data_IF_545010392358
#
_entry.id   IF_545010392358
#
_cell.length_a   1.000
_cell.length_b   1.000
_cell.length_c   1.000
_cell.angle_alpha   90.00
_cell.angle_beta   90.00
_cell.angle_gamma   90.00
#
_symmetry.space_group_name_H-M   'P 1'
#
loop_
_entity.id
_entity.type
_entity.pdbx_description
1 polymer ?
#
# COMPACT_ATOMS: atom_id res chain seq x y z
N UNK A 1 46.01 5.20 -25.95
CA UNK A 1 46.12 5.52 -24.10
C UNK A 1 44.43 5.81 -24.03
N UNK A 2 43.89 4.49 -23.32
CA UNK A 2 42.71 4.32 -22.70
C UNK A 2 42.91 4.50 -21.46
N UNK A 3 41.77 5.64 -20.60
CA UNK A 3 41.95 5.80 -19.57
C UNK A 3 41.25 4.55 -18.46
N UNK A 4 41.69 4.42 -17.44
CA UNK A 4 42.02 3.46 -16.55
C UNK A 4 40.55 2.69 -15.84
N UNK A 5 40.38 1.64 -16.26
CA UNK A 5 38.95 1.12 -15.91
C UNK A 5 39.56 1.30 -14.04
N UNK A 6 37.53 1.53 -13.70
CA UNK A 6 37.61 2.03 -12.05
C UNK A 6 37.72 0.17 -11.52
N UNK A 7 38.71 -0.45 -11.74
CA UNK A 7 38.56 -1.42 -10.53
C UNK A 7 38.30 -1.05 -9.09
N UNK A 8 37.52 -1.25 -8.66
CA UNK A 8 37.23 -1.11 -7.31
C UNK A 8 37.54 -2.12 -6.28
N UNK A 9 38.58 -2.46 -5.64
CA UNK A 9 38.74 -3.73 -4.54
C UNK A 9 36.97 -3.77 -3.87
N UNK A 10 37.64 -4.25 -2.35
CA UNK A 10 36.36 -4.83 -1.84
C UNK A 10 36.09 -3.78 -1.05
N UNK A 11 35.33 -2.94 -1.20
CA UNK A 11 34.78 -1.68 -0.24
C UNK A 11 33.66 -1.85 -0.38
N UNK A 12 32.57 -1.84 0.78
CA UNK A 12 31.31 -1.63 1.20
C UNK A 12 30.91 -1.28 0.36
N UNK A 13 29.39 -2.12 -0.58
CA UNK A 13 28.86 -1.67 -1.56
C UNK A 13 28.16 -0.39 -1.10
N UNK A 14 28.62 0.57 -1.60
CA UNK A 14 28.02 1.72 -1.98
C UNK A 14 26.58 1.92 -2.41
N UNK A 15 25.57 2.80 -0.97
CA UNK A 15 24.29 2.78 -1.40
C UNK A 15 23.76 3.44 -2.71
N UNK A 16 22.46 3.03 -2.80
CA UNK A 16 21.76 3.76 -4.07
C UNK A 16 21.79 5.36 -4.36
N UNK A 17 21.80 5.94 -3.05
CA UNK A 17 22.09 7.32 -3.22
C UNK A 17 23.30 7.72 -3.48
N UNK A 18 24.35 6.99 -2.68
CA UNK A 18 25.80 7.90 -2.81
C UNK A 18 26.46 7.34 -4.68
N UNK A 19 25.27 5.98 -4.94
CA UNK A 19 26.12 5.90 -6.22
C UNK A 19 25.47 6.37 -7.41
N UNK A 20 24.00 6.94 -7.10
CA UNK A 20 23.35 7.38 -8.29
C UNK A 20 24.28 9.02 -8.03
N UNK A 21 24.61 9.42 -7.00
CA UNK A 21 25.38 11.05 -6.76
C UNK A 21 26.53 10.61 -7.89
N UNK A 22 27.23 9.49 -7.81
CA UNK A 22 28.65 9.71 -8.49
C UNK A 22 28.55 9.75 -10.00
N UNK A 23 26.96 9.12 -10.49
CA UNK A 23 26.69 8.78 -11.79
C UNK A 23 25.86 10.28 -12.30
N UNK A 24 25.39 11.04 -11.53
CA UNK A 24 25.62 12.59 -12.07
C UNK A 24 26.36 13.53 -11.63
N UNK A 25 27.02 12.78 -11.10
CA UNK A 25 28.55 13.86 -11.38
C UNK A 25 29.80 13.31 -12.03
N UNK A 26 29.64 12.34 -12.81
CA UNK A 26 30.07 12.13 -13.63
C UNK A 26 29.83 12.34 -15.31
N UNK A 27 28.97 12.96 -15.42
CA UNK A 27 28.33 13.56 -16.50
C UNK A 27 28.62 12.54 -17.54
N UNK A 28 28.33 11.48 -17.83
CA UNK A 28 28.61 10.39 -18.50
C UNK A 28 27.20 9.89 -19.33
N UNK A 29 26.08 9.99 -18.63
CA UNK A 29 24.85 9.56 -18.98
C UNK A 29 24.09 10.99 -19.24
N UNK A 30 23.76 10.75 -20.93
CA UNK A 30 22.89 12.38 -21.10
C UNK A 30 21.62 12.44 -20.94
N UNK A 31 21.35 13.73 -20.82
CA UNK A 31 20.12 14.01 -20.02
C UNK A 31 19.97 13.51 -18.34
N UNK A 32 21.03 13.18 -18.14
CA UNK A 32 21.15 12.58 -16.39
C UNK A 32 22.01 13.90 -15.85
N UNK A 33 21.15 14.79 -14.62
CA UNK A 33 22.12 16.30 -14.57
C UNK A 33 21.28 16.58 -13.61
N UNK A 34 21.92 17.18 -12.26
CA UNK A 34 21.47 18.19 -11.38
C UNK A 34 20.40 19.24 -12.07
N UNK A 35 19.30 19.80 -11.60
CA UNK A 35 18.33 20.39 -11.81
C UNK A 35 18.56 22.32 -11.03
N UNK A 36 19.28 22.12 -9.82
CA UNK A 36 19.19 23.29 -9.18
C UNK A 36 20.75 23.15 -8.61
N UNK A 37 21.32 24.23 -8.39
CA UNK A 37 22.62 24.42 -8.21
C UNK A 37 22.74 23.51 -6.24
N UNK A 38 22.15 23.35 -5.91
CA UNK A 38 22.24 22.81 -4.60
C UNK A 38 22.45 21.84 -4.36
N UNK A 39 22.52 20.62 -5.64
CA UNK A 39 22.53 19.61 -5.79
C UNK A 39 21.58 18.75 -5.28
N UNK A 40 20.21 19.34 -4.76
CA UNK A 40 18.90 18.30 -4.06
C UNK A 40 17.96 17.81 -5.12
N UNK A 41 18.17 18.48 -6.35
CA UNK A 41 16.91 17.85 -7.32
C UNK A 41 17.97 17.13 -8.47
N UNK A 42 17.90 16.53 -9.09
CA UNK A 42 18.37 16.02 -10.24
C UNK A 42 17.21 15.45 -11.47
N UNK A 43 17.18 15.41 -12.49
CA UNK A 43 16.73 14.56 -13.52
C UNK A 43 17.05 13.35 -14.46
N UNK A 44 16.37 12.20 -14.18
CA UNK A 44 16.42 10.47 -15.12
C UNK A 44 16.31 11.00 -16.48
N UNK A 45 16.92 10.86 -17.04
CA UNK A 45 15.81 10.57 -18.86
C UNK A 45 14.94 9.49 -18.66
N UNK A 46 13.75 9.47 -19.52
CA UNK A 46 12.79 8.49 -19.01
C UNK A 46 11.87 7.57 -20.44
N UNK A 47 12.81 8.09 -21.52
CA UNK A 47 12.38 7.30 -22.85
C UNK A 47 11.56 5.87 -22.71
N UNK A 48 10.61 5.93 -23.58
CA UNK A 48 10.06 4.08 -23.72
C UNK A 48 10.64 3.76 -25.04
N UNK A 49 10.65 2.27 -24.38
CA UNK A 49 11.73 1.50 -25.56
C UNK A 49 10.92 1.25 -26.81
N UNK A 50 9.10 1.39 -26.44
CA UNK A 50 8.26 1.50 -27.96
C UNK A 50 8.40 2.44 -28.81
N UNK A 51 9.43 3.75 -28.33
CA UNK A 51 9.62 4.52 -29.36
C UNK A 51 10.43 4.66 -30.12
N UNK A 52 10.42 4.92 -31.59
CA UNK A 52 10.69 4.36 -32.83
C UNK A 52 12.20 5.21 -32.70
N UNK A 53 12.60 6.05 -31.82
CA UNK A 53 13.99 6.94 -31.63
C UNK A 53 14.77 6.33 -30.28
N UNK A 54 14.29 5.25 -30.30
CA UNK A 54 15.06 4.23 -28.91
C UNK A 54 16.07 4.33 -29.63
N UNK A 55 17.16 4.81 -28.66
CA UNK A 55 18.70 4.14 -29.02
C UNK A 55 19.02 3.61 -27.37
N UNK A 56 18.78 1.91 -27.51
CA UNK A 56 19.01 1.31 -26.74
C UNK A 56 20.59 1.28 -25.75
N UNK A 57 21.75 1.77 -26.04
CA UNK A 57 23.07 2.00 -25.90
C UNK A 57 22.94 3.29 -25.33
N UNK A 58 22.19 3.72 -25.68
CA UNK A 58 22.03 5.81 -24.74
C UNK A 58 20.90 5.69 -23.46
N UNK A 59 19.46 5.42 -24.32
CA UNK A 59 18.89 5.40 -22.83
C UNK A 59 18.71 4.54 -22.19
N UNK A 60 19.05 2.90 -22.39
CA UNK A 60 19.17 2.03 -20.97
C UNK A 60 20.73 2.23 -20.34
N UNK A 61 21.66 3.35 -21.03
CA UNK A 61 22.66 3.06 -20.21
C UNK A 61 22.95 3.65 -18.64
N UNK A 62 22.54 4.35 -18.13
CA UNK A 62 22.24 4.26 -16.55
C UNK A 62 21.47 3.05 -16.08
N UNK A 63 20.84 2.61 -16.59
CA UNK A 63 19.95 1.59 -16.11
C UNK A 63 20.80 0.21 -16.15
N UNK A 64 21.53 -0.29 -17.23
CA UNK A 64 22.33 -1.24 -17.85
C UNK A 64 23.56 -1.00 -16.35
N UNK A 65 23.98 0.24 -16.41
CA UNK A 65 25.29 0.46 -15.11
C UNK A 65 25.03 -0.07 -13.60
N UNK A 66 23.10 0.62 -13.27
CA UNK A 66 22.52 0.06 -12.41
C UNK A 66 22.53 -1.47 -12.30
N UNK A 67 22.34 -2.40 -12.92
CA UNK A 67 22.24 -3.25 -13.16
C UNK A 67 23.58 -4.56 -12.75
N UNK A 68 24.30 -3.99 -13.84
CA UNK A 68 26.39 -4.30 -13.20
C UNK A 68 26.33 -4.06 -12.03
N UNK A 69 26.37 -3.06 -11.67
CA UNK A 69 26.48 -2.63 -10.04
C UNK A 69 26.08 -3.63 -8.92
N UNK A 70 25.17 -3.73 -9.41
CA UNK A 70 24.21 -4.97 -8.83
C UNK A 70 24.68 -6.45 -8.69
N UNK A 71 25.45 -6.29 -9.81
CA UNK A 71 25.72 -8.20 -9.98
C UNK A 71 24.77 -8.39 -10.21
N UNK A 72 23.73 -7.94 -11.39
CA UNK A 72 21.92 -9.00 -11.47
C UNK A 72 22.35 -8.62 -13.70
N UNK A 73 23.41 -8.14 -13.63
CA UNK A 73 24.09 -8.51 -15.55
C UNK A 73 25.32 -8.54 -15.65
N UNK A 74 25.96 -9.03 -16.15
CA UNK A 74 27.47 -9.23 -16.96
C UNK A 74 27.33 -8.92 -18.35
N UNK A 75 28.14 -8.59 -18.68
CA UNK A 75 28.54 -7.44 -20.52
C UNK A 75 29.03 -8.69 -20.93
N UNK A 76 28.52 -9.29 -22.44
CA UNK A 76 28.82 -10.15 -22.93
C UNK A 76 28.72 -11.39 -22.56
N UNK A 77 28.24 -11.46 -21.27
CA UNK A 77 27.68 -13.38 -20.90
C UNK A 77 26.22 -13.08 -20.94
N UNK A 78 25.38 -11.85 -20.80
CA UNK A 78 23.82 -11.60 -20.38
C UNK A 78 23.03 -11.53 -21.64
N UNK A 79 21.86 -11.88 -21.69
CA UNK A 79 21.34 -11.42 -22.48
C UNK A 79 20.91 -10.01 -22.42
N UNK A 80 21.02 -9.16 -23.17
CA UNK A 80 20.65 -7.36 -22.89
C UNK A 80 19.03 -7.45 -22.63
N UNK A 81 18.24 -6.93 -21.87
CA UNK A 81 16.93 -6.51 -21.54
C UNK A 81 17.05 -5.22 -20.40
N UNK A 82 16.98 -4.10 -21.40
CA UNK A 82 16.50 -2.74 -20.96
C UNK A 82 15.33 -2.21 -20.10
N UNK A 83 14.15 -3.35 -20.07
CA UNK A 83 12.93 -3.31 -19.60
C UNK A 83 13.24 -3.68 -18.06
N UNK A 84 14.02 -4.76 -17.81
CA UNK A 84 14.42 -5.26 -16.83
C UNK A 84 15.19 -4.96 -15.93
N UNK A 85 16.28 -3.72 -16.67
CA UNK A 85 16.76 -2.87 -16.02
C UNK A 85 16.45 -1.43 -15.30
N UNK A 86 15.72 -0.92 -16.35
CA UNK A 86 14.89 -0.10 -16.20
C UNK A 86 14.14 0.10 -14.95
N UNK A 87 13.26 -1.31 -14.82
CA UNK A 87 12.24 -1.94 -13.79
C UNK A 87 13.25 -1.74 -12.66
N UNK A 88 14.24 -2.53 -12.27
CA UNK A 88 15.04 -2.28 -11.45
C UNK A 88 15.57 -1.18 -10.57
N UNK A 89 15.95 -0.35 -11.32
CA UNK A 89 16.41 0.91 -10.65
C UNK A 89 14.96 1.82 -10.57
N UNK A 90 14.36 1.68 -10.86
CA UNK A 90 12.74 2.04 -10.78
C UNK A 90 12.14 1.40 -9.39
N UNK A 91 12.28 0.74 -9.21
CA UNK A 91 12.26 0.05 -8.22
C UNK A 91 12.85 0.50 -6.70
N UNK A 92 14.20 0.48 -7.05
CA UNK A 92 15.31 0.90 -5.96
C UNK A 92 15.18 2.24 -5.97
N UNK A 93 14.56 2.97 -6.39
CA UNK A 93 14.27 4.78 -6.36
C UNK A 93 13.16 4.74 -5.66
N UNK A 94 11.89 3.60 -5.99
CA UNK A 94 11.04 4.20 -4.92
C UNK A 94 10.48 3.42 -3.76
N UNK A 95 11.49 2.95 -3.61
CA UNK A 95 12.08 2.23 -2.13
C UNK A 95 12.68 2.88 -1.25
N UNK A 96 13.13 3.64 -1.53
CA UNK A 96 14.69 4.37 -1.08
C UNK A 96 13.95 6.10 -0.39
N UNK A 97 14.20 5.91 0.96
CA UNK A 97 13.75 7.31 2.06
C UNK A 97 14.78 8.29 1.55
N UNK A 98 15.36 7.90 0.65
CA UNK A 98 16.45 9.10 0.16
C UNK A 98 16.31 9.93 -0.99
N UNK A 99 15.02 9.98 -1.66
CA UNK A 99 14.36 9.98 -2.92
C UNK A 99 13.09 9.97 -2.93
N UNK A 100 12.56 11.58 -3.42
CA UNK A 100 11.46 11.71 -3.85
C UNK A 100 11.18 12.01 -4.83
N UNK A 101 10.20 11.88 -5.68
CA UNK A 101 9.61 11.92 -6.95
C UNK A 101 8.74 13.04 -7.21
N UNK A 102 9.29 14.50 -8.07
CA UNK A 102 8.63 15.64 -7.77
C UNK A 102 7.65 15.62 -9.56
N UNK A 103 6.74 15.08 -9.53
CA UNK A 103 5.98 15.03 -10.45
C UNK A 103 6.09 16.37 -11.35
N UNK A 104 5.17 17.51 -10.84
CA UNK A 104 5.27 18.83 -11.36
C UNK A 104 6.36 19.09 -11.86
N UNK A 105 7.41 18.66 -11.99
CA UNK A 105 8.89 19.20 -12.80
C UNK A 105 8.97 17.98 -13.76
N UNK A 106 8.48 17.09 -13.35
CA UNK A 106 8.94 15.90 -14.95
C UNK A 106 7.83 16.46 -16.63
N UNK A 107 9.07 15.92 -17.34
CA UNK A 107 8.12 16.31 -18.72
C UNK A 107 8.31 14.97 -19.30
N UNK A 108 7.12 14.49 -19.86
CA UNK A 108 6.85 12.91 -20.63
C UNK A 108 6.32 13.21 -21.77
N UNK A 109 5.84 14.22 -22.13
CA UNK A 109 5.48 14.59 -23.42
C UNK A 109 6.38 15.14 -24.73
N UNK A 110 7.78 15.55 -24.15
CA UNK A 110 8.73 16.01 -25.33
C UNK A 110 9.36 15.10 -25.62
N UNK A 111 9.99 15.42 -26.72
CA UNK A 111 11.08 14.57 -27.54
C UNK A 111 12.26 13.48 -26.72
N UNK A 112 12.51 14.24 -25.45
CA UNK A 112 13.82 13.28 -24.87
C UNK A 112 12.83 13.39 -23.18
N UNK A 113 12.09 12.58 -22.99
CA UNK A 113 11.42 12.50 -21.67
C UNK A 113 11.87 12.63 -20.27
N UNK A 114 11.56 12.98 -19.48
CA UNK A 114 12.69 12.65 -18.38
C UNK A 114 11.81 12.94 -16.80
N UNK A 115 12.20 12.22 -15.84
CA UNK A 115 11.57 12.36 -14.32
C UNK A 115 12.50 12.99 -13.20
N UNK A 116 12.12 14.02 -12.91
CA UNK A 116 13.01 14.93 -11.70
C UNK A 116 12.60 13.88 -9.97
N UNK A 117 13.77 14.00 -9.40
CA UNK A 117 13.76 13.50 -8.44
C UNK A 117 14.73 14.52 -7.28
N UNK A 118 14.19 14.63 -5.94
CA UNK A 118 14.79 15.14 -4.88
C UNK A 118 14.99 14.19 -3.74
N UNK A 119 16.60 14.51 -3.90
CA UNK A 119 17.66 14.22 -2.53
C UNK A 119 16.80 14.47 -1.03
N UNK A 120 15.98 13.83 -0.51
CA UNK A 120 15.88 14.05 1.19
C UNK A 120 16.99 14.06 1.98
N UNK A 121 17.51 14.78 2.18
CA UNK A 121 18.69 15.17 3.50
C UNK A 121 17.58 15.00 4.83
N UNK A 122 18.14 14.14 5.67
CA UNK A 122 17.96 14.30 6.68
C UNK A 122 18.31 15.54 7.92
N UNK A 123 17.43 16.41 8.03
CA UNK A 123 18.18 17.45 8.65
C UNK A 123 18.00 17.58 9.93
N UNK A 124 19.77 17.74 10.65
CA UNK A 124 20.27 17.37 11.46
C UNK A 124 21.89 17.88 11.67
N UNK A 125 22.20 18.67 12.12
CA UNK A 125 23.16 19.72 12.79
C UNK A 125 23.98 20.79 12.47
N UNK A 126 23.50 21.81 12.89
CA UNK A 126 24.91 23.20 12.75
C UNK A 126 25.00 24.02 11.89
N UNK A 127 25.00 25.71 11.38
CA UNK A 127 25.11 26.63 12.69
C UNK A 127 23.74 27.91 12.30
N UNK A 128 23.09 28.70 12.99
CA UNK A 128 22.91 29.50 13.38
C UNK A 128 22.22 30.07 12.23
N UNK A 129 21.25 31.69 12.47
CA UNK A 129 20.54 32.44 13.64
C UNK A 129 18.81 32.29 13.32
N UNK A 130 18.26 32.55 14.60
CA UNK A 130 17.07 33.31 14.34
C UNK A 130 16.05 32.90 14.01
N UNK A 131 14.80 32.80 14.39
CA UNK A 131 14.16 33.00 15.80
C UNK A 131 12.36 32.68 15.45
N UNK A 132 12.30 31.83 16.18
CA UNK A 132 10.77 30.80 16.52
C UNK A 132 11.08 29.78 17.28
N UNK A 133 10.14 29.30 18.64
CA UNK A 133 10.69 28.28 19.08
C UNK A 133 9.06 27.85 19.69
N UNK A 134 8.63 26.58 19.30
CA UNK A 134 7.72 26.47 20.12
C UNK A 134 8.73 24.79 21.23
N UNK A 135 8.18 25.31 22.23
CA UNK A 135 8.90 24.14 23.60
C UNK A 135 8.40 22.62 23.63
N UNK A 136 9.28 21.71 22.75
CA UNK A 136 9.70 20.78 24.12
C UNK A 136 8.55 19.14 23.99
N UNK A 137 9.26 18.07 23.15
CA UNK A 137 8.46 16.92 23.30
C UNK A 137 9.18 15.76 24.71
N UNK A 138 8.83 15.17 25.23
CA UNK A 138 10.00 14.11 25.92
C UNK A 138 10.45 13.35 24.81
N UNK A 139 11.61 12.43 25.17
CA UNK A 139 12.47 11.82 24.63
C UNK A 139 12.04 10.53 24.62
N UNK A 140 13.09 9.77 23.06
CA UNK A 140 12.97 8.47 22.99
C UNK A 140 14.20 7.75 23.95
N UNK A 141 13.80 6.20 24.42
CA UNK A 141 14.81 5.43 24.84
C UNK A 141 14.99 4.23 23.59
N UNK A 142 16.70 4.25 23.43
CA UNK A 142 17.95 4.14 22.99
C UNK A 142 17.27 2.36 22.60
N UNK A 143 17.70 2.00 21.13
CA UNK A 143 17.80 0.43 20.76
C UNK A 143 19.39 0.14 20.65
N UNK A 144 19.68 -0.68 21.20
CA UNK A 144 20.90 -1.43 20.70
C UNK A 144 20.72 -3.14 20.25
N UNK A 145 21.22 -3.11 19.57
CA UNK A 145 20.83 -4.48 18.64
C UNK A 145 21.90 -6.03 19.20
N UNK A 146 21.36 -7.05 19.31
CA UNK A 146 21.68 -8.40 19.06
C UNK A 146 20.68 -9.41 19.29
N UNK A 147 20.54 -10.10 18.15
CA UNK A 147 20.32 -11.62 18.32
C UNK A 147 19.77 -12.47 17.26
N UNK A 148 20.70 -12.86 16.51
CA UNK A 148 20.65 -13.91 15.32
C UNK A 148 19.72 -14.80 15.74
N UNK A 149 18.94 -15.12 14.90
CA UNK A 149 18.25 -16.35 14.96
C UNK A 149 18.70 -18.03 14.93
N UNK A 150 18.64 -18.59 15.74
CA UNK A 150 19.21 -20.51 15.40
C UNK A 150 18.20 -21.58 14.78
N UNK A 151 18.35 -21.63 13.72
CA UNK A 151 18.24 -22.76 13.17
C UNK A 151 17.58 -23.89 13.54
N UNK A 152 16.09 -24.79 13.50
CA UNK A 152 15.84 -25.62 14.49
C UNK A 152 15.98 -27.12 13.09
N UNK A 153 16.70 -27.85 14.25
CA UNK A 153 17.21 -29.38 13.44
C UNK A 153 16.39 -30.58 13.96
N UNK A 154 15.20 -31.42 13.47
CA UNK A 154 14.30 -31.94 14.00
C UNK A 154 15.18 -33.35 14.60
N UNK A 155 14.72 -34.08 15.49
CA UNK A 155 14.88 -35.27 16.03
C UNK A 155 14.08 -35.37 16.98
N UNK A 156 12.92 -36.51 16.71
CA UNK A 156 12.30 -37.72 17.55
C UNK A 156 11.67 -38.17 18.93
N UNK A 157 10.81 -38.58 18.95
CA UNK A 157 9.91 -39.96 19.95
C UNK A 157 9.77 -39.73 21.28
N UNK A 158 8.69 -39.99 21.36
CA UNK A 158 8.16 -40.41 22.21
C UNK A 158 7.02 -40.22 23.82
N UNK A 159 5.56 -40.09 23.61
CA UNK A 159 4.54 -40.41 24.57
C UNK A 159 4.27 -39.66 25.55
N UNK A 160 2.64 -39.82 25.81
CA UNK A 160 1.62 -38.43 26.93
C UNK A 160 1.76 -39.32 27.95
N UNK A 161 0.57 -39.30 28.81
CA UNK A 161 -0.71 -38.25 28.75
C UNK A 161 -1.24 -38.01 30.22
N UNK A 162 -2.07 -37.02 30.25
CA UNK A 162 -2.87 -36.76 31.51
C UNK A 162 -2.95 -35.83 32.10
N UNK A 163 -3.59 -34.43 31.52
CA UNK A 163 -4.29 -33.99 32.54
C UNK A 163 -4.25 -33.21 34.09
N UNK A 164 -4.92 -31.90 34.04
CA UNK A 164 -5.89 -31.55 34.71
C UNK A 164 -6.14 -29.98 34.39
N UNK A 165 -8.12 -30.02 34.59
CA UNK A 165 -9.01 -29.21 34.26
C UNK A 165 -8.90 -28.23 35.58
N UNK A 166 -9.24 -27.11 35.50
CA UNK A 166 -10.21 -26.07 35.45
C UNK A 166 -9.76 -24.49 36.44
N UNK A 167 -10.07 -23.60 36.96
CA UNK A 167 -11.13 -22.72 35.69
C UNK A 167 -10.69 -21.69 35.83
N UNK A 168 -10.85 -20.04 34.86
CA UNK A 168 -10.84 -19.18 35.28
C UNK A 168 -11.54 -18.31 36.20
N UNK A 169 -11.12 -16.90 36.52
CA UNK A 169 -10.72 -15.74 35.55
C UNK A 169 -10.10 -14.15 35.50
N UNK A 170 -9.98 -14.00 34.82
CA UNK A 170 -9.82 -11.79 34.12
C UNK A 170 -8.58 -11.49 35.03
N UNK A 171 -7.76 -10.65 34.12
CA UNK A 171 -7.70 -9.19 33.77
C UNK A 171 -6.86 -9.29 32.81
N UNK A 172 -6.45 -8.24 31.75
CA UNK A 172 -5.87 -7.36 31.04
C UNK A 172 -5.56 -7.70 29.55
N UNK A 173 -5.84 -8.44 28.86
CA UNK A 173 -6.08 -7.90 27.16
C UNK A 173 -7.06 -6.97 26.65
N UNK A 174 -6.43 -5.64 26.71
CA UNK A 174 -6.90 -4.49 26.83
C UNK A 174 -6.05 -3.58 25.41
N UNK A 175 -6.54 -3.89 24.00
CA UNK A 175 -6.13 -3.42 22.65
C UNK A 175 -6.00 -3.76 21.29
N UNK A 176 -6.96 -4.51 21.18
CA UNK A 176 -7.48 -5.37 19.67
C UNK A 176 -8.40 -4.06 19.50
N UNK A 177 -7.67 -3.40 18.74
CA UNK A 177 -8.78 -2.82 17.37
C UNK A 177 -8.77 -4.31 16.04
N UNK A 178 -10.17 -4.25 16.76
CA UNK A 178 -10.07 -5.60 15.86
C UNK A 178 -10.06 -5.30 14.05
N UNK A 179 -8.74 -6.03 14.16
CA UNK A 179 -8.16 -5.97 12.54
C UNK A 179 -9.08 -6.19 11.50
N UNK A 180 -10.59 -6.92 11.97
CA UNK A 180 -11.39 -7.31 11.13
C UNK A 180 -11.50 -6.81 9.77
N UNK A 181 -11.56 -7.23 8.65
CA UNK A 181 -12.56 -6.60 7.50
C UNK A 181 -14.02 -7.53 7.22
N UNK A 182 -14.91 -6.76 7.21
CA UNK A 182 -16.13 -7.16 6.81
C UNK A 182 -16.05 -7.46 5.60
N UNK A 183 -16.05 -8.30 4.34
CA UNK A 183 -16.25 -8.54 2.62
C UNK A 183 -17.11 -8.87 2.36
N UNK A 184 -17.75 -8.30 1.41
CA UNK A 184 -19.38 -9.15 0.68
C UNK A 184 -18.63 -9.02 -1.04
N UNK A 185 -18.85 -10.37 -1.35
CA UNK A 185 -18.51 -11.04 -3.40
C UNK A 185 -19.86 -10.62 -3.44
N UNK A 186 -19.58 -10.10 -4.90
CA UNK A 186 -20.78 -9.93 -5.70
C UNK A 186 -20.36 -9.99 -7.18
N UNK A 187 -20.90 -11.15 -7.52
CA UNK A 187 -21.29 -10.96 -9.31
C UNK A 187 -22.56 -10.33 -9.85
N UNK A 188 -21.92 -9.47 -10.94
CA UNK A 188 -23.42 -8.95 -11.82
C UNK A 188 -24.43 -8.44 -10.47
N UNK A 189 -23.86 -7.63 -9.38
CA UNK A 189 -24.31 -7.06 -8.32
C UNK A 189 -25.20 -8.35 -7.55
N UNK A 190 -25.24 -9.58 -7.74
CA UNK A 190 -25.60 -10.83 -7.50
C UNK A 190 -24.33 -10.59 -5.75
N UNK A 191 -25.10 -10.63 -4.54
CA UNK A 191 -24.10 -11.11 -3.41
C UNK A 191 -23.86 -13.08 -3.49
N UNK A 192 -22.64 -12.74 -3.44
CA UNK A 192 -22.25 -14.92 -3.83
C UNK A 192 -21.66 -15.12 -3.10
N UNK A 193 -21.01 -14.14 -1.78
CA UNK A 193 -20.05 -14.12 -0.63
C UNK A 193 -20.27 -13.26 0.30
N UNK A 194 -19.99 -13.85 1.74
CA UNK A 194 -19.78 -12.91 2.97
C UNK A 194 -19.29 -13.52 3.93
N UNK A 195 -18.71 -12.67 4.12
CA UNK A 195 -17.10 -12.85 5.11
C UNK A 195 -17.00 -12.10 6.00
N UNK A 196 -16.43 -11.86 7.34
CA UNK A 196 -15.66 -11.40 8.48
C UNK A 196 -14.57 -11.86 8.72
N UNK A 197 -13.53 -11.44 8.73
CA UNK A 197 -12.04 -11.84 8.95
C UNK A 197 -11.95 -11.91 9.95
N UNK A 198 -11.12 -12.51 10.63
CA UNK A 198 -11.17 -13.19 12.08
C UNK A 198 -9.39 -12.62 12.77
N UNK A 199 -8.14 -12.66 11.70
CA UNK A 199 -7.10 -12.23 11.56
C UNK A 199 -6.33 -10.95 11.60
N UNK A 200 -5.47 -10.94 11.85
CA UNK A 200 -4.92 -9.92 12.43
C UNK A 200 -3.70 -9.39 11.17
N UNK A 201 -3.19 -10.87 10.19
CA UNK A 201 -2.39 -10.77 9.38
C UNK A 201 -3.45 -10.55 8.22
N UNK A 202 -4.88 -10.42 8.03
CA UNK A 202 -5.90 -9.91 7.21
C UNK A 202 -5.87 -10.74 6.27
N UNK A 203 -6.59 -10.51 5.21
CA UNK A 203 -7.32 -11.62 4.30
C UNK A 203 -6.60 -11.61 2.92
N UNK A 204 -6.81 -12.48 1.92
CA UNK A 204 -6.57 -12.75 0.77
C UNK A 204 -7.60 -13.20 -0.21
N UNK A 205 -8.29 -12.35 -1.22
CA UNK A 205 -9.22 -12.85 -1.89
C UNK A 205 -8.92 -13.23 -3.23
N UNK A 206 -8.87 -14.72 -3.58
CA UNK A 206 -8.14 -15.52 -4.55
C UNK A 206 -9.42 -16.28 -4.86
N UNK A 207 -8.42 -17.30 -6.46
CA UNK A 207 -9.78 -18.43 -6.77
C UNK A 207 -9.39 -19.45 -6.71
N UNK A 208 -8.01 -20.19 -6.54
CA UNK A 208 -7.25 -20.91 -5.82
C UNK A 208 -6.68 -21.04 -4.39
N UNK A 209 -7.13 -22.53 -3.88
CA UNK A 209 -6.34 -22.42 -2.70
C UNK A 209 -4.76 -22.65 -2.74
N UNK A 210 -4.42 -21.39 -2.52
CA UNK A 210 -2.36 -21.50 -2.46
C UNK A 210 -1.83 -22.36 -1.36
N UNK A 211 -0.73 -23.17 -2.12
CA UNK A 211 -0.14 -24.06 -1.25
C UNK A 211 0.63 -23.43 -0.23
N UNK A 212 0.98 -23.86 0.89
CA UNK A 212 1.79 -23.13 1.91
C UNK A 212 3.21 -22.81 1.92
N UNK A 213 3.56 -23.24 0.69
CA UNK A 213 5.06 -23.60 0.86
C UNK A 213 5.99 -22.52 0.02
N UNK A 214 5.32 -21.40 -0.43
CA UNK A 214 5.47 -19.63 -0.84
C UNK A 214 5.30 -18.70 -0.43
N UNK A 215 5.48 -18.35 1.01
CA UNK A 215 5.62 -17.43 1.43
C UNK A 215 5.91 -16.18 0.64
N UNK A 216 7.09 -16.07 -0.20
CA UNK A 216 7.00 -15.13 -0.84
C UNK A 216 6.81 -14.56 -1.85
N UNK A 217 5.69 -15.88 -2.28
CA UNK A 217 4.56 -15.35 -3.61
C UNK A 217 3.60 -15.38 -3.41
N UNK A 218 2.93 -15.33 -1.97
CA UNK A 218 1.55 -15.69 -1.71
C UNK A 218 1.60 -14.94 -0.46
N UNK A 219 2.49 -14.16 0.44
CA UNK A 219 2.19 -14.02 1.20
C UNK A 219 2.37 -14.79 2.22
N UNK A 220 1.81 -14.27 3.51
CA UNK A 220 2.43 -15.18 5.43
C UNK A 220 1.13 -15.85 4.86
N UNK A 221 1.59 -17.01 5.36
CA UNK A 221 0.80 -18.63 5.19
C UNK A 221 -0.18 -18.35 6.14
N UNK A 222 -0.09 -17.75 7.05
CA UNK A 222 -1.57 -17.34 8.04
C UNK A 222 -2.47 -16.40 7.44
N UNK A 223 -2.66 -15.90 6.52
CA UNK A 223 -3.47 -15.25 6.22
C UNK A 223 -4.72 -15.56 5.84
N UNK A 224 -5.96 -15.36 6.17
CA UNK A 224 -7.28 -16.05 5.69
C UNK A 224 -7.79 -16.07 4.29
N UNK A 225 -8.11 -16.91 4.11
CA UNK A 225 -8.12 -17.36 2.24
C UNK A 225 -9.67 -17.64 1.82
N UNK A 226 -9.96 -16.16 1.39
CA UNK A 226 -11.43 -15.89 1.11
C UNK A 226 -11.77 -16.10 -0.95
N UNK A 227 -11.96 -17.45 -0.64
CA UNK A 227 -12.08 -18.09 -2.24
C UNK A 227 -13.56 -17.44 -3.05
N UNK A 228 -12.98 -16.79 -4.02
CA UNK A 228 -13.91 -16.76 -4.85
C UNK A 228 -15.11 -17.65 -5.25
N UNK A 229 -16.85 -17.41 -5.30
CA UNK A 229 -16.90 -18.77 -5.48
C UNK A 229 -17.23 -19.00 -7.11
N UNK A 230 -17.72 -20.51 -7.37
CA UNK A 230 -17.96 -20.95 -8.84
C UNK A 230 -19.21 -20.20 -9.53
N UNK A 231 -18.91 -19.81 -10.79
CA UNK A 231 -19.66 -18.75 -11.67
C UNK A 231 -21.51 -19.74 -11.32
N UNK A 232 -21.25 -20.73 -11.21
CA UNK A 232 -22.50 -21.59 -11.15
C UNK A 232 -23.11 -21.07 -10.09
N UNK A 233 -23.33 -20.57 -9.06
CA UNK A 233 -23.64 -19.98 -8.33
C UNK A 233 -24.74 -19.25 -8.97
N UNK A 234 -24.84 -18.73 -9.74
CA UNK A 234 -25.37 -18.14 -10.46
C UNK A 234 -26.57 -18.33 -11.00
N UNK A 235 -26.87 -19.52 -11.63
CA UNK A 235 -27.77 -20.89 -12.10
C UNK A 235 -28.98 -20.40 -12.32
N UNK A 236 -29.37 -19.11 -10.79
CA UNK A 236 -30.91 -19.48 -10.49
C UNK A 236 -31.62 -18.18 -11.31
N UNK A 237 -30.17 -17.00 -11.38
CA UNK A 237 -30.61 -16.02 -12.01
C UNK A 237 -30.89 -16.27 -13.47
N UNK A 238 -31.70 -16.14 -14.18
CA UNK A 238 -32.20 -16.06 -15.51
C UNK A 238 -31.12 -15.28 -16.58
N UNK A 239 -30.98 -13.95 -16.50
CA UNK A 239 -30.23 -12.81 -16.95
C UNK A 239 -29.14 -13.20 -16.77
N UNK A 240 -28.47 -13.74 -15.91
CA UNK A 240 -26.85 -13.72 -15.54
C UNK A 240 -26.17 -14.79 -15.84
N UNK A 241 -27.38 -15.81 -16.25
CA UNK A 241 -26.86 -17.05 -16.66
C UNK A 241 -25.56 -16.88 -17.77
N UNK A 242 -25.85 -15.80 -18.52
CA UNK A 242 -25.40 -15.96 -19.85
C UNK A 242 -23.68 -15.27 -20.04
N UNK A 243 -23.98 -14.14 -18.07
CA UNK A 243 -22.22 -14.18 -17.92
C UNK A 243 -21.65 -15.12 -17.20
N UNK A 244 -22.20 -16.20 -16.91
CA UNK A 244 -21.45 -17.24 -16.36
C UNK A 244 -19.70 -17.65 -17.35
N UNK A 245 -20.10 -17.83 -18.51
CA UNK A 245 -19.20 -18.02 -19.68
C UNK A 245 -17.89 -17.22 -19.37
N UNK A 246 -18.52 -15.79 -19.42
CA UNK A 246 -17.22 -14.80 -19.01
C UNK A 246 -16.81 -14.93 -17.88
N UNK A 247 -17.38 -15.03 -16.41
CA UNK A 247 -16.89 -15.49 -15.19
C UNK A 247 -15.93 -16.45 -15.06
N UNK A 248 -16.27 -17.74 -15.80
CA UNK A 248 -15.20 -18.80 -16.08
C UNK A 248 -13.82 -18.03 -16.81
N UNK A 249 -13.39 -17.60 -17.48
CA UNK A 249 -12.74 -16.93 -18.74
C UNK A 249 -11.35 -15.81 -17.44
N UNK A 250 -12.41 -14.85 -16.88
CA UNK A 250 -12.03 -13.96 -15.98
C UNK A 250 -11.39 -14.08 -14.29
N UNK A 251 -12.06 -15.40 -14.07
CA UNK A 251 -11.64 -16.21 -12.64
C UNK A 251 -10.35 -16.59 -12.74
N UNK A 252 -9.85 -17.35 -13.53
CA UNK A 252 -8.14 -17.78 -13.98
C UNK A 252 -7.47 -16.93 -13.70
N UNK A 253 -7.80 -15.33 -13.94
CA UNK A 253 -6.63 -14.64 -13.86
C UNK A 253 -6.43 -13.86 -12.60
N UNK A 254 -7.07 -14.18 -11.78
CA UNK A 254 -7.53 -13.71 -10.09
C UNK A 254 -6.88 -14.75 -9.45
N UNK A 255 -6.26 -16.31 -9.74
CA UNK A 255 -5.36 -16.65 -9.13
C UNK A 255 -4.73 -16.69 -7.87
N UNK A 256 -3.44 -15.35 -8.04
CA UNK A 256 -2.71 -14.82 -7.04
C UNK A 256 -3.28 -14.26 -6.63
N UNK A 257 -4.39 -13.41 -6.22
CA UNK A 257 -5.61 -12.95 -5.91
C UNK A 257 -5.23 -11.08 -5.56
N UNK A 258 -5.96 -10.35 -4.37
CA UNK A 258 -5.37 -9.52 -3.49
C UNK A 258 -5.36 -9.55 -2.39
N UNK A 259 -4.43 -8.89 -1.55
CA UNK A 259 -4.43 -8.90 0.23
C UNK A 259 -4.88 -7.44 0.24
N UNK A 260 -5.64 -7.91 1.50
CA UNK A 260 -6.22 -6.87 2.46
C UNK A 260 -5.82 -6.91 4.24
N UNK A 261 -5.37 -5.67 5.08
CA UNK A 261 -4.89 -6.22 5.72
C UNK A 261 -5.43 -5.04 6.94
N UNK A 262 -5.49 -4.56 7.91
CA UNK A 262 -5.67 -3.75 8.80
C UNK A 262 -4.65 -3.46 9.69
N UNK A 263 -3.89 -2.39 9.74
CA UNK A 263 -2.75 -1.92 10.81
C UNK A 263 -2.86 -0.41 11.37
N UNK A 264 -2.33 -0.47 12.27
CA UNK A 264 -2.82 0.90 13.34
C UNK A 264 -2.78 2.09 12.56
N UNK A 265 -1.85 1.97 11.17
CA UNK A 265 -2.30 3.27 10.51
C UNK A 265 -2.94 3.76 9.61
N UNK A 266 -3.70 2.09 9.26
CA UNK A 266 -4.46 2.36 8.00
C UNK A 266 -4.98 0.92 7.81
N UNK A 267 -5.53 0.56 6.54
CA UNK A 267 -5.93 0.05 6.01
C UNK A 267 -5.64 -0.37 4.70
N UNK A 268 -5.01 -1.46 4.26
CA UNK A 268 -3.54 -1.59 3.58
C UNK A 268 -3.95 -2.85 1.82
N UNK A 269 -3.94 -2.55 0.59
CA UNK A 269 -4.12 -3.73 0.18
C UNK A 269 -2.82 -3.67 -0.57
N UNK A 270 -2.76 -4.78 -1.34
CA UNK A 270 -1.81 -5.27 -2.43
C UNK A 270 -2.11 -6.28 -3.45
N UNK A 271 -2.33 -5.84 -4.66
CA UNK A 271 -2.98 -7.06 -5.99
C UNK A 271 -1.42 -7.92 -6.36
N UNK A 272 -1.74 -8.86 -6.30
CA UNK A 272 -0.60 -10.09 -7.05
C UNK A 272 -1.30 -11.14 -7.85
N UNK A 273 -2.74 -10.55 -8.82
CA UNK A 273 -3.23 -11.57 -9.51
C UNK A 273 -3.06 -10.76 -10.88
N UNK A 274 -3.42 -11.59 -11.76
CA UNK A 274 -2.74 -11.24 -13.20
C UNK A 274 -3.85 -10.00 -13.96
N UNK A 275 -4.66 -10.84 -13.55
CA UNK A 275 -6.59 -9.69 -14.24
C UNK A 275 -6.48 -8.36 -13.42
N UNK A 276 -6.70 -7.05 -13.71
CA UNK A 276 -7.02 -5.73 -13.81
C UNK A 276 -7.66 -5.58 -12.36
N UNK A 277 -7.61 -4.49 -11.50
CA UNK A 277 -8.15 -4.30 -9.97
C UNK A 277 -8.23 -2.97 -10.46
N UNK A 278 -9.15 -2.30 -10.23
CA UNK A 278 -9.58 -1.20 -10.04
C UNK A 278 -10.48 -0.80 -8.76
N UNK A 279 -10.46 -0.01 -8.09
CA UNK A 279 -11.11 0.34 -6.99
C UNK A 279 -11.46 2.10 -6.51
N UNK A 280 -12.27 2.27 -5.40
CA UNK A 280 -12.80 3.49 -4.87
C UNK A 280 -12.82 3.15 -3.09
N UNK A 281 -12.34 4.50 -2.88
CA UNK A 281 -12.85 4.44 -1.57
C UNK A 281 -11.98 5.61 -0.66
N UNK A 282 -11.75 6.21 0.45
CA UNK A 282 -11.64 7.19 1.37
C UNK A 282 -10.23 7.57 0.74
N UNK A 283 -9.04 6.81 0.14
CA UNK A 283 -7.88 7.33 -0.18
C UNK A 283 -7.91 7.46 -1.55
N UNK A 284 -9.16 7.02 -2.47
CA UNK A 284 -8.97 7.22 -4.09
C UNK A 284 -8.74 8.52 -4.76
N UNK A 285 -7.61 8.34 -5.82
CA UNK A 285 -7.60 9.95 -5.92
C UNK A 285 -8.12 10.31 -6.86
N UNK A 286 -9.36 9.24 -7.58
CA UNK A 286 -10.24 10.14 -8.52
C UNK A 286 -11.47 9.43 -8.26
N UNK A 287 -12.70 10.08 -8.35
CA UNK A 287 -14.04 9.66 -7.55
C UNK A 287 -15.27 9.40 -9.07
N UNK A 288 -14.46 9.94 -10.37
CA UNK A 288 -15.12 10.03 -11.60
C UNK A 288 -13.98 9.11 -12.91
N UNK A 289 -12.90 8.98 -11.92
CA UNK A 289 -12.02 7.91 -13.09
C UNK A 289 -11.36 7.24 -12.96
N UNK A 290 -11.02 6.19 -13.36
CA UNK A 290 -11.05 5.16 -13.16
C UNK A 290 -9.50 4.45 -12.15
N UNK A 291 -9.28 4.38 -11.24
CA UNK A 291 -8.28 4.16 -10.23
C UNK A 291 -7.83 2.39 -10.30
N UNK A 292 -6.64 2.23 -10.99
CA UNK A 292 -6.59 0.90 -11.28
C UNK A 292 -5.09 0.91 -9.95
N UNK A 293 -5.07 -0.56 -9.77
CA UNK A 293 -3.96 -0.62 -8.73
C UNK A 293 -3.27 -1.19 -9.53
N UNK A 294 -2.04 -0.61 -9.34
CA UNK A 294 -1.06 -1.64 -9.94
C UNK A 294 -0.27 -2.78 -9.36
N UNK A 295 0.22 -3.86 -10.26
CA UNK A 295 0.60 -5.44 -9.62
C UNK A 295 2.23 -5.12 -8.88
N UNK A 296 1.75 -5.71 -7.56
CA UNK A 296 3.10 -5.90 -6.43
C UNK A 296 2.87 -4.65 -5.35
N UNK A 297 2.25 -3.23 -5.59
CA UNK A 297 2.41 -2.50 -5.08
C UNK A 297 1.35 -2.59 -3.76
N UNK A 298 2.11 -2.52 -2.92
CA UNK A 298 0.90 -1.78 -1.51
C UNK A 298 0.59 -0.21 -1.49
N UNK A 299 -0.90 -0.14 -1.06
CA UNK A 299 -1.89 1.04 -1.72
C UNK A 299 -2.50 1.13 -0.35
N UNK A 300 -2.47 2.28 0.65
CA UNK A 300 -2.99 2.56 1.80
C UNK A 300 -4.74 2.81 1.20
N UNK A 301 -5.29 2.20 1.35
CA UNK A 301 -6.68 3.11 1.07
C UNK A 301 -7.24 3.21 1.99
N UNK A 302 -7.29 3.26 3.56
CA UNK A 302 -8.15 4.37 4.58
C UNK A 302 -7.04 4.71 5.17
N UNK A 303 -7.15 5.77 6.10
CA UNK A 303 -5.86 6.29 6.76
C UNK A 303 -6.78 6.51 8.07
N UNK A 304 -6.41 5.43 9.24
CA UNK A 304 -6.94 5.68 10.70
C UNK A 304 -7.07 6.82 10.98
N UNK A 305 -6.03 7.53 11.40
CA UNK A 305 -6.08 9.10 12.04
C UNK A 305 -6.95 10.09 11.23
N UNK A 306 -6.93 9.82 10.18
CA UNK A 306 -7.68 11.15 9.09
C UNK A 306 -9.25 10.56 9.44
N UNK A 307 -9.74 9.34 9.13
CA UNK A 307 -10.73 9.21 9.71
C UNK A 307 -11.32 9.58 10.60
N UNK A 308 -10.68 9.04 11.98
CA UNK A 308 -10.53 9.53 13.39
C UNK A 308 -11.09 11.23 13.18
N UNK A 309 -10.04 11.83 12.97
CA UNK A 309 -9.51 13.44 12.46
C UNK A 309 -11.37 13.98 11.91
N UNK A 310 -10.93 13.15 10.42
CA UNK A 310 -12.40 13.91 10.04
C UNK A 310 -14.01 13.67 10.67
N UNK A 311 -13.97 12.55 11.19
CA UNK A 311 -14.86 12.16 12.38
C UNK A 311 -15.53 13.23 13.38
N UNK A 312 -14.13 13.50 14.30
CA UNK A 312 -14.29 14.35 15.22
C UNK A 312 -14.50 16.08 15.11
N UNK A 313 -14.27 16.45 13.58
CA UNK A 313 -14.59 17.55 13.10
C UNK A 313 -15.65 18.21 12.60
N UNK A 314 -16.48 16.52 12.65
CA UNK A 314 -17.89 16.93 12.81
C UNK A 314 -18.79 17.75 13.55
N UNK A 315 -18.67 19.43 14.03
CA UNK A 315 -19.76 19.64 15.01
C UNK A 315 -20.69 20.04 13.84
N UNK A 316 -22.07 19.70 14.53
CA UNK A 316 -23.41 20.34 13.75
C UNK A 316 -23.70 21.20 13.03
N UNK A 317 -23.28 21.23 11.90
CA UNK A 317 -23.24 22.72 10.99
C UNK A 317 -25.02 22.49 11.01
N UNK A 318 -25.70 23.92 11.02
CA UNK A 318 -27.25 24.07 11.32
C UNK A 318 -27.60 23.83 9.61
N UNK A 319 -26.77 24.03 8.79
CA UNK A 319 -27.53 22.97 7.72
C UNK A 319 -27.61 21.99 7.11
N UNK A 320 -27.16 20.98 8.00
CA UNK A 320 -27.61 19.92 7.81
C UNK A 320 -26.63 18.78 7.15
N UNK A 321 -25.70 19.45 6.74
CA UNK A 321 -24.60 19.06 5.17
C UNK A 321 -22.94 17.76 6.01
N UNK A 322 -22.81 18.13 7.18
CA UNK A 322 -21.61 17.26 7.39
C UNK A 322 -21.74 15.90 6.26
N UNK A 323 -21.00 16.00 5.59
CA UNK A 323 -20.69 14.78 5.00
C UNK A 323 -19.90 13.58 5.67
N UNK A 324 -20.30 12.95 6.12
CA UNK A 324 -20.07 11.19 7.07
C UNK A 324 -19.00 10.91 6.38
N UNK A 325 -17.73 10.63 7.02
CA UNK A 325 -16.03 9.91 6.27
C UNK A 325 -16.81 8.63 5.95
N UNK A 326 -16.51 8.70 4.45
CA UNK A 326 -16.74 7.07 4.03
C UNK A 326 -15.60 6.19 4.73
N UNK A 327 -15.98 4.96 4.73
CA UNK A 327 -14.86 3.94 5.31
C UNK A 327 -14.93 2.73 3.98
N UNK A 328 -16.19 2.42 3.48
CA UNK A 328 -16.59 1.66 2.35
C UNK A 328 -15.62 1.68 1.40
N UNK A 329 -15.24 0.55 1.28
CA UNK A 329 -13.74 0.22 0.31
C UNK A 329 -14.56 -0.69 -1.01
N UNK A 330 -14.37 0.05 -2.38
CA UNK A 330 -14.73 -1.02 -3.81
C UNK A 330 -13.75 -1.49 -4.18
N UNK A 331 -13.93 -2.79 -4.38
CA UNK A 331 -13.22 -3.41 -5.48
C UNK A 331 -13.65 -3.78 -6.92
N UNK A 332 -12.93 -3.33 -7.60
CA UNK A 332 -13.73 -3.72 -9.14
C UNK A 332 -12.68 -4.62 -9.85
N UNK A 333 -13.10 -6.25 -10.25
CA UNK A 333 -11.95 -7.22 -11.09
C UNK A 333 -12.34 -7.36 -12.67
N UNK A 334 -11.33 -6.97 -13.09
CA UNK A 334 -11.41 -7.56 -14.49
C UNK A 334 -11.95 -5.75 -15.68
N UNK A 335 -12.50 -5.10 -14.93
CA UNK A 335 -13.47 -3.89 -15.23
C UNK A 335 -12.57 -2.69 -14.48
N UNK A 336 -12.75 -1.25 -15.55
CA UNK A 336 -12.48 -0.06 -15.12
C UNK A 336 -13.87 0.70 -14.24
N UNK A 337 -13.42 0.88 -13.38
CA UNK A 337 -13.50 1.32 -11.95
C UNK A 337 -13.46 2.39 -11.25
N UNK A 338 -13.88 3.50 -10.68
CA UNK A 338 -15.49 4.14 -11.17
C UNK A 338 -15.69 4.15 -12.31
N UNK A 339 -16.80 4.25 -12.79
CA UNK A 339 -17.05 4.30 -14.51
C UNK A 339 -17.46 5.71 -14.10
N UNK A 340 -17.76 6.52 -15.43
CA UNK A 340 -18.18 7.48 -16.16
C UNK A 340 -19.14 7.68 -15.98
N UNK A 341 -20.05 8.83 -15.47
CA UNK A 341 -21.78 8.86 -15.00
C UNK A 341 -22.71 8.36 -16.27
N UNK A 342 -22.12 8.72 -17.58
CA UNK A 342 -22.89 8.08 -18.69
C UNK A 342 -23.43 6.92 -18.48
N UNK A 343 -22.51 5.76 -17.97
CA UNK A 343 -23.17 4.71 -18.64
C UNK A 343 -22.58 3.59 -17.28
N UNK A 344 -23.97 3.43 -16.28
CA UNK A 344 -23.68 2.39 -15.12
C UNK A 344 -23.98 1.14 -15.79
N UNK A 345 -22.84 0.54 -15.90
CA UNK A 345 -22.94 -0.99 -16.69
C UNK A 345 -22.58 -1.18 -15.25
N UNK A 346 -23.59 -2.88 -15.23
CA UNK A 346 -23.29 -3.64 -13.94
C UNK A 346 -22.23 -3.81 -14.11
N UNK A 347 -21.34 -4.09 -12.72
CA UNK A 347 -19.83 -5.08 -12.71
C UNK A 347 -20.11 -6.37 -12.35
N UNK A 348 -19.24 -7.08 -13.31
CA UNK A 348 -18.92 -8.91 -13.15
C UNK A 348 -18.59 -9.09 -12.15
N UNK A 349 -17.67 -8.63 -11.47
CA UNK A 349 -16.98 -9.09 -10.29
C UNK A 349 -16.78 -7.93 -9.26
N UNK A 350 -17.14 -7.80 -8.53
CA UNK A 350 -16.84 -6.57 -7.29
C UNK A 350 -17.01 -7.57 -5.75
N UNK A 351 -15.79 -7.11 -4.86
CA UNK A 351 -15.90 -6.85 -3.47
C UNK A 351 -15.80 -5.71 -2.64
N UNK A 352 -16.96 -5.13 -1.90
CA UNK A 352 -17.40 -4.32 -0.95
C UNK A 352 -16.21 -5.11 0.49
N UNK A 353 -15.86 -3.86 0.76
CA UNK A 353 -14.91 -4.12 2.09
C UNK A 353 -14.93 -3.12 3.35
N UNK A 354 -15.11 -3.45 4.19
CA UNK A 354 -15.53 -2.28 5.21
C UNK A 354 -14.87 -3.01 6.16
N UNK A 355 -13.76 -1.69 7.13
CA UNK A 355 -13.11 -2.25 7.95
C UNK A 355 -14.18 -2.20 9.74
N UNK A 356 -14.31 -3.02 9.94
CA UNK A 356 -14.98 -3.15 10.98
C UNK A 356 -15.18 -1.95 11.86
N UNK A 357 -13.70 -2.11 12.56
CA UNK A 357 -13.78 -0.91 13.89
C UNK A 357 -14.51 0.84 13.15
N UNK A 358 -14.02 1.00 11.85
CA UNK A 358 -14.36 2.17 11.12
C UNK A 358 -16.23 2.15 11.39
N UNK A 359 -16.65 0.97 10.57
CA UNK A 359 -18.27 0.66 10.73
C UNK A 359 -18.75 1.09 11.98
N UNK A 360 -17.92 0.30 13.47
CA UNK A 360 -18.53 0.67 14.32
C UNK A 360 -18.47 1.75 15.43
N UNK A 361 -17.48 2.26 14.90
CA UNK A 361 -16.84 4.03 15.26
C UNK A 361 -17.83 4.89 14.55
N UNK A 362 -18.46 4.77 13.10
CA UNK A 362 -19.84 5.34 12.65
C UNK A 362 -20.90 5.26 12.89
N UNK A 363 -21.31 3.91 13.22
CA UNK A 363 -23.02 3.60 13.96
C UNK A 363 -23.14 4.34 15.42
N UNK A 364 -22.04 4.11 16.33
CA UNK A 364 -21.18 4.29 17.35
C UNK A 364 -21.67 6.44 17.17
N UNK A 365 -21.34 6.89 16.35
CA UNK A 365 -21.50 8.34 16.03
C UNK A 365 -23.10 8.61 16.00
N UNK A 366 -23.95 8.12 14.90
CA UNK A 366 -25.11 8.07 14.60
C UNK A 366 -25.92 7.64 15.79
N UNK A 367 -25.71 6.94 16.39
CA UNK A 367 -27.01 6.64 18.26
C UNK A 367 -26.45 7.99 19.00
N UNK A 368 -24.94 8.89 19.27
CA UNK A 368 -24.64 9.81 19.68
C UNK A 368 -25.63 11.18 18.99
N UNK A 369 -26.33 11.23 18.10
CA UNK A 369 -25.89 12.31 17.68
C UNK A 369 -27.51 13.26 17.94
N UNK A 370 -28.48 12.14 18.05
CA UNK A 370 -30.05 12.90 19.19
C UNK A 370 -29.47 13.44 20.60
N UNK A 371 -28.71 12.90 21.22
CA UNK A 371 -28.56 13.45 22.43
C UNK A 371 -27.61 14.79 22.66
N UNK A 372 -26.56 15.06 21.87
CA UNK A 372 -26.02 15.86 22.13
C UNK A 372 -26.76 17.13 21.00
N UNK A 373 -27.51 17.16 20.81
CA UNK A 373 -28.73 18.02 20.35
C UNK A 373 -29.77 18.48 21.33
N UNK A 374 -29.98 17.79 22.33
CA UNK A 374 -30.38 18.04 23.42
C UNK A 374 -29.82 18.37 24.67
N UNK A 375 -28.65 18.41 24.77
CA UNK A 375 -28.17 19.03 25.81
C UNK A 375 -27.25 20.15 25.74
N UNK A 376 -27.47 21.50 24.92
CA UNK A 376 -26.73 22.66 24.69
C UNK A 376 -27.01 23.64 25.68
N UNK A 377 -26.37 23.74 26.45
CA UNK A 377 -26.05 25.25 27.23
C UNK A 377 -24.51 25.80 26.31
N UNK A 378 -24.22 26.97 26.19
CA UNK A 378 -23.27 27.98 25.57
C UNK A 378 -21.90 27.12 25.31
N UNK A 379 -21.14 27.91 24.62
CA UNK A 379 -19.87 27.18 24.23
C UNK A 379 -18.90 27.87 25.07
N UNK A 380 -17.79 27.39 25.67
CA UNK A 380 -16.73 28.00 25.55
C UNK A 380 -15.55 27.02 25.86
N UNK A 381 -14.48 27.13 25.67
CA UNK A 381 -13.09 26.79 25.44
C UNK A 381 -12.98 25.42 24.86
N UNK A 382 -11.59 25.48 23.75
CA UNK A 382 -10.88 24.27 22.99
C UNK A 382 -10.34 23.10 23.68
N UNK A 383 -11.17 22.26 24.15
CA UNK A 383 -10.62 21.19 25.18
C UNK A 383 -10.60 19.46 24.24
N UNK A 384 -11.72 19.76 23.03
CA UNK A 384 -12.19 18.60 22.25
C UNK A 384 -11.13 17.18 22.37
N UNK A 385 -9.65 17.42 21.75
CA UNK A 385 -8.86 16.43 21.65
C UNK A 385 -8.75 15.45 22.66
N UNK A 386 -8.46 15.62 23.76
CA UNK A 386 -8.38 14.89 25.25
C UNK A 386 -9.64 14.20 25.33
N UNK A 387 -10.72 13.84 24.71
CA UNK A 387 -12.07 13.50 25.33
C UNK A 387 -12.37 11.90 23.97
N UNK A 388 -11.77 12.38 22.90
CA UNK A 388 -12.07 11.41 22.07
C UNK A 388 -10.83 10.17 22.06
N UNK A 389 -9.59 10.23 22.67
CA UNK A 389 -8.27 9.33 23.11
C UNK A 389 -8.48 8.97 24.58
N UNK A 390 -9.80 9.65 25.47
CA UNK A 390 -9.96 9.19 26.65
C UNK A 390 -10.92 7.56 26.90
N UNK A 391 -11.89 8.09 25.34
CA UNK A 391 -13.15 7.24 24.57
C UNK A 391 -11.97 6.19 23.89
N UNK A 392 -11.39 5.79 23.44
CA UNK A 392 -10.77 5.26 22.45
C UNK A 392 -10.15 4.42 24.18
N UNK A 393 -10.04 4.56 25.00
CA UNK A 393 -9.16 3.97 26.19
C UNK A 393 -10.76 3.41 26.82
N UNK A 394 -11.79 3.95 27.29
CA UNK A 394 -12.82 3.45 27.36
C UNK A 394 -13.64 2.26 26.57
N UNK A 395 -13.41 2.32 25.54
CA UNK A 395 -13.90 1.34 24.23
C UNK A 395 -13.15 -0.44 24.67
N UNK A 396 -11.97 -0.15 25.73
CA UNK A 396 -11.13 -1.22 25.46
C UNK A 396 -11.32 -1.44 26.55
N UNK A 397 -12.03 -1.41 27.80
CA UNK A 397 -12.23 -2.18 29.26
C UNK A 397 -13.08 -3.01 29.05
N UNK A 398 -12.74 -4.76 29.66
CA UNK A 398 -13.70 -5.63 29.66
C UNK A 398 -15.05 -5.61 30.52
#
# INVERSE_FOLDING_TARGET
>A
PLPPSLECGPGSPMRLKEWLIAQIDSGRYPGLRWENRHRTLFRIPWKHAAKQDYRQQEDAALFKAWAIYKGKYQEGTDKADPSTWKTRLRCALNKSTDFQEVPERSQLDISEPYKVYQIVTDRGCGAGTSLWDPQIPPSPISCSPACTLPAFVPRGIREGPLCHALPHPGRGSAGLWDCWLHIRLYYCDVLVKEVTTRTAEGCRITTSAVPATSEHLYGPSCMEQIKFPPPQVLSGHGQVACMTDVLERLLPHLERGVLLWVAPEGVFMKRQCQGRVYWNGPLAPHKNWPNKLEREKTYKLLDTQQYIQRKSLEMPLPSGRGLMPQYQIYLCFGEEYPTRAEHPFQKLIMAHVEPVFARELFHHAQRLRPTLLRNSPQPCSPGASSHVLHFLKQLCQP
#
